data_IF_612055683971
#
_entry.id   IF_612055683971
#
_cell.length_a   1.000
_cell.length_b   1.000
_cell.length_c   1.000
_cell.angle_alpha   90.00
_cell.angle_beta   90.00
_cell.angle_gamma   90.00
#
_symmetry.space_group_name_H-M   'P 1'
#
loop_
_entity.id
_entity.type
_entity.pdbx_description
1 polymer ?
#
# COMPACT_ATOMS: atom_id res chain seq x y z
N UNK A 1 -21.62 -5.51 -36.67
CA UNK A 1 -22.34 -6.86 -36.38
C UNK A 1 -21.39 -7.95 -36.29
N UNK A 2 -21.24 -8.39 -35.17
CA UNK A 2 -20.63 -9.79 -34.72
C UNK A 2 -21.42 -10.53 -34.07
N UNK A 3 -21.60 -11.82 -34.51
CA UNK A 3 -22.28 -12.88 -33.72
C UNK A 3 -22.30 -13.67 -32.49
N UNK A 4 -23.35 -13.79 -31.97
CA UNK A 4 -23.41 -13.87 -30.68
C UNK A 4 -23.76 -15.25 -30.69
N UNK A 5 -22.84 -16.09 -30.69
CA UNK A 5 -22.98 -17.36 -30.18
C UNK A 5 -23.49 -18.06 -29.13
N UNK A 6 -24.80 -18.53 -28.95
CA UNK A 6 -25.44 -19.12 -27.91
C UNK A 6 -25.15 -20.56 -27.61
N UNK A 7 -24.34 -21.02 -26.61
CA UNK A 7 -24.02 -21.97 -26.14
C UNK A 7 -25.05 -22.54 -25.08
N UNK A 8 -26.44 -23.39 -25.53
CA UNK A 8 -26.86 -23.83 -24.60
C UNK A 8 -26.65 -25.08 -24.03
N UNK A 9 -26.02 -25.16 -22.34
CA UNK A 9 -26.06 -26.44 -22.03
C UNK A 9 -27.06 -26.88 -21.51
N UNK A 10 -27.12 -28.61 -22.54
CA UNK A 10 -27.92 -29.09 -21.76
C UNK A 10 -27.15 -29.91 -20.19
N UNK A 11 -28.31 -29.60 -19.20
CA UNK A 11 -27.81 -30.60 -17.94
C UNK A 11 -28.29 -32.07 -18.23
N UNK A 12 -27.41 -32.71 -17.90
CA UNK A 12 -28.15 -34.00 -17.89
C UNK A 12 -29.13 -34.51 -16.93
N UNK A 13 -30.13 -35.18 -16.69
CA UNK A 13 -31.25 -35.50 -15.70
C UNK A 13 -30.39 -36.37 -14.97
N UNK A 14 -30.23 -36.39 -13.75
CA UNK A 14 -29.67 -37.17 -12.27
C UNK A 14 -30.98 -38.12 -12.32
N UNK A 15 -30.20 -39.40 -12.37
CA UNK A 15 -31.34 -40.61 -12.16
C UNK A 15 -31.55 -40.94 -10.95
N UNK A 16 -33.31 -40.49 -10.56
CA UNK A 16 -33.50 -40.76 -9.22
C UNK A 16 -33.64 -42.21 -9.12
N UNK A 17 -32.82 -42.99 -8.51
CA UNK A 17 -32.65 -43.89 -8.28
C UNK A 17 -33.28 -44.17 -6.09
N UNK A 18 -34.65 -44.62 -6.71
CA UNK A 18 -35.42 -45.01 -5.75
C UNK A 18 -34.88 -46.52 -5.41
N UNK A 19 -34.55 -47.11 -3.98
CA UNK A 19 -34.47 -48.05 -3.26
C UNK A 19 -33.95 -47.53 -1.76
N UNK A 20 -35.73 -47.85 -1.24
CA UNK A 20 -35.80 -47.26 0.19
C UNK A 20 -34.92 -48.53 0.96
N UNK A 21 -33.99 -48.39 1.55
CA UNK A 21 -33.78 -49.03 2.64
C UNK A 21 -32.86 -48.25 3.65
N UNK A 22 -33.56 -47.59 4.40
CA UNK A 22 -33.56 -46.81 5.61
C UNK A 22 -32.38 -47.77 6.39
N UNK A 23 -31.03 -48.13 6.73
CA UNK A 23 -30.98 -48.58 7.89
C UNK A 23 -31.43 -47.98 9.21
N UNK A 24 -32.01 -48.50 9.87
CA UNK A 24 -32.42 -48.70 11.39
C UNK A 24 -31.20 -48.51 12.00
N UNK A 25 -30.91 -47.14 12.29
CA UNK A 25 -29.66 -46.45 12.83
C UNK A 25 -30.23 -47.01 14.97
N UNK A 26 -29.45 -48.10 14.91
CA UNK A 26 -29.06 -48.52 16.52
C UNK A 26 -29.26 -47.48 16.92
N UNK A 27 -30.49 -47.40 18.02
CA UNK A 27 -30.65 -46.66 19.07
C UNK A 27 -29.11 -46.02 20.36
N UNK A 28 -28.49 -45.22 19.88
CA UNK A 28 -27.03 -44.73 20.47
C UNK A 28 -27.62 -44.62 21.42
N UNK A 29 -27.31 -45.77 22.38
CA UNK A 29 -27.22 -45.78 23.66
C UNK A 29 -26.99 -44.52 24.91
N UNK A 30 -27.53 -43.91 25.16
CA UNK A 30 -26.87 -41.98 25.56
C UNK A 30 -26.20 -43.09 27.20
N UNK A 31 -25.32 -43.48 27.25
CA UNK A 31 -25.14 -43.79 28.20
C UNK A 31 -23.40 -44.09 27.93
N UNK A 32 -22.58 -43.53 28.47
CA UNK A 32 -20.73 -43.61 28.76
C UNK A 32 -19.85 -42.36 27.78
N UNK A 33 -20.57 -40.97 27.66
CA UNK A 33 -19.89 -39.93 27.56
C UNK A 33 -19.62 -38.69 28.62
N UNK A 34 -19.73 -39.45 29.63
CA UNK A 34 -19.86 -39.14 31.27
C UNK A 34 -17.85 -38.21 31.64
N UNK A 35 -16.96 -39.18 31.12
CA UNK A 35 -15.66 -39.32 31.73
C UNK A 35 -14.59 -38.35 30.69
N UNK A 36 -14.90 -39.05 29.41
CA UNK A 36 -14.11 -38.95 27.82
C UNK A 36 -14.91 -37.17 27.36
N UNK A 37 -15.72 -36.92 27.85
CA UNK A 37 -16.53 -35.71 27.15
C UNK A 37 -16.05 -34.45 28.47
N UNK A 38 -15.64 -34.40 29.56
CA UNK A 38 -15.49 -33.51 30.23
C UNK A 38 -13.67 -33.32 29.91
N UNK A 39 -13.22 -34.47 29.85
CA UNK A 39 -11.46 -34.15 29.73
C UNK A 39 -11.43 -33.79 27.99
N UNK A 40 -11.64 -33.95 27.16
CA UNK A 40 -12.03 -33.11 25.85
C UNK A 40 -12.58 -31.84 25.67
N UNK A 41 -13.54 -31.36 26.52
CA UNK A 41 -14.16 -30.34 26.87
C UNK A 41 -13.08 -29.01 27.42
N UNK A 42 -12.83 -30.05 28.07
CA UNK A 42 -11.50 -29.09 29.23
C UNK A 42 -9.84 -28.90 28.54
N UNK A 43 -9.72 -29.55 27.33
CA UNK A 43 -8.77 -29.27 26.75
C UNK A 43 -8.86 -28.35 25.32
N UNK A 44 -10.61 -28.70 24.61
CA UNK A 44 -10.87 -27.70 23.84
C UNK A 44 -10.69 -26.11 24.44
N UNK A 45 -11.45 -25.86 25.86
CA UNK A 45 -11.23 -24.50 26.12
C UNK A 45 -9.97 -24.08 26.55
N UNK A 46 -9.08 -25.18 27.37
CA UNK A 46 -7.74 -24.34 27.33
C UNK A 46 -7.33 -24.16 26.21
N UNK A 47 -7.18 -24.55 24.91
CA UNK A 47 -6.37 -24.57 23.50
C UNK A 47 -7.19 -23.11 23.19
N UNK A 48 -8.70 -23.11 22.92
CA UNK A 48 -9.24 -21.88 22.77
C UNK A 48 -8.94 -20.63 23.12
N UNK A 49 -8.55 -20.76 25.34
CA UNK A 49 -8.03 -19.76 25.74
C UNK A 49 -6.48 -19.27 25.40
N UNK A 50 -5.64 -19.70 25.38
CA UNK A 50 -4.25 -20.18 24.44
C UNK A 50 -4.04 -19.28 23.47
N UNK A 51 -5.27 -19.39 22.33
CA UNK A 51 -5.05 -19.03 21.23
C UNK A 51 -5.60 -17.97 20.69
N UNK A 52 -6.86 -17.54 21.98
CA UNK A 52 -7.18 -16.30 21.76
C UNK A 52 -6.05 -15.53 22.66
N UNK A 53 -4.93 -15.76 23.73
CA UNK A 53 -4.64 -15.11 24.79
C UNK A 53 -3.41 -14.83 24.00
N UNK A 54 -2.78 -15.74 22.62
CA UNK A 54 -1.85 -15.73 21.95
C UNK A 54 -2.36 -14.45 20.62
N UNK A 55 -3.15 -14.52 20.69
CA UNK A 55 -4.00 -13.54 19.05
C UNK A 55 -4.34 -12.06 20.01
N UNK A 56 -4.65 -12.28 21.23
CA UNK A 56 -4.94 -10.91 22.00
C UNK A 56 -2.96 -10.52 22.19
N UNK A 57 -1.72 -10.94 22.56
CA UNK A 57 -0.73 -10.57 22.59
C UNK A 57 -0.23 -10.15 21.19
N UNK A 58 -0.68 -10.60 19.99
CA UNK A 58 0.34 -10.44 18.63
C UNK A 58 -0.19 -8.89 18.32
N UNK A 59 -1.82 -9.25 18.71
CA UNK A 59 -2.63 -7.41 18.61
C UNK A 59 -2.03 -6.40 19.39
N UNK A 60 -1.99 -6.89 20.91
CA UNK A 60 -1.40 -5.72 21.55
C UNK A 60 0.12 -5.13 21.90
N UNK A 61 0.69 -6.24 21.11
CA UNK A 61 2.71 -5.86 20.44
C UNK A 61 2.52 -5.23 19.09
N UNK A 62 1.45 -5.57 18.31
CA UNK A 62 0.95 -4.60 16.99
C UNK A 62 0.80 -3.57 17.09
N UNK A 63 0.11 -3.14 18.72
CA UNK A 63 0.07 -1.48 19.25
C UNK A 63 1.09 -0.98 20.16
N UNK A 64 1.73 -1.91 20.26
CA UNK A 64 2.53 -1.22 21.62
C UNK A 64 4.18 -1.19 21.01
N UNK A 65 4.61 -1.81 20.17
CA UNK A 65 5.76 -1.27 18.92
C UNK A 65 6.05 -0.36 18.06
N UNK A 66 4.40 -0.15 17.88
CA UNK A 66 4.41 0.96 17.05
C UNK A 66 3.63 2.26 17.36
N UNK A 67 4.92 3.04 17.45
CA UNK A 67 4.93 4.67 17.54
C UNK A 67 3.75 4.53 16.32
N UNK A 68 2.73 5.05 16.59
CA UNK A 68 1.15 4.73 15.61
C UNK A 68 1.56 5.29 14.60
N UNK A 69 1.80 4.17 13.71
CA UNK A 69 1.89 4.30 11.79
C UNK A 69 0.61 4.89 11.75
N UNK A 70 -1.24 4.42 12.38
CA UNK A 70 -1.80 5.22 11.71
C UNK A 70 -2.08 6.44 12.32
N UNK A 71 -1.62 6.84 13.80
CA UNK A 71 -1.32 8.35 14.02
C UNK A 71 -0.48 8.88 12.93
N UNK A 72 0.89 8.98 13.00
CA UNK A 72 1.49 9.33 11.98
C UNK A 72 0.81 9.47 10.46
N UNK A 73 0.43 8.59 10.08
CA UNK A 73 -0.49 8.70 8.50
C UNK A 73 -1.62 9.45 8.10
N UNK A 74 -2.47 9.72 9.76
CA UNK A 74 -3.72 10.53 10.05
C UNK A 74 -2.80 12.49 10.03
N UNK A 75 -1.37 12.42 10.63
CA UNK A 75 -0.88 13.71 10.72
C UNK A 75 -0.74 14.16 9.08
N UNK A 76 0.17 12.87 8.23
CA UNK A 76 0.57 13.12 6.71
C UNK A 76 -0.61 13.33 6.30
N UNK A 77 -1.99 12.85 6.14
CA UNK A 77 -3.02 13.04 5.39
C UNK A 77 -4.10 13.81 5.92
N UNK A 78 -4.40 14.31 7.27
CA UNK A 78 -5.42 15.22 7.67
C UNK A 78 -4.98 16.80 7.27
N UNK A 79 -5.36 17.33 6.20
CA UNK A 79 -5.23 18.59 5.79
C UNK A 79 -5.01 19.76 7.13
N UNK A 80 -4.43 20.85 6.67
CA UNK A 80 -4.70 22.18 7.98
C UNK A 80 -5.96 22.49 7.24
N UNK A 81 -6.36 23.69 8.99
CA UNK A 81 -7.64 23.86 8.75
C UNK A 81 -7.88 25.00 7.62
N UNK A 82 -8.81 25.07 6.51
CA UNK A 82 -8.98 25.64 5.52
C UNK A 82 -7.99 25.32 4.01
N UNK A 83 -7.40 23.89 4.12
CA UNK A 83 -7.17 23.91 2.90
C UNK A 83 -7.80 22.18 2.39
N UNK A 84 -8.36 22.15 1.43
CA UNK A 84 -8.66 21.18 0.46
C UNK A 84 -8.13 20.22 0.13
N UNK A 85 -8.05 18.84 0.47
CA UNK A 85 -7.14 17.56 -0.16
C UNK A 85 -7.78 18.22 -1.99
N UNK A 86 -6.51 17.72 -2.47
CA UNK A 86 -4.96 17.02 -1.55
C UNK A 86 -3.96 18.07 -0.93
N UNK A 87 -3.84 18.85 -0.19
CA UNK A 87 -2.92 19.21 1.03
C UNK A 87 -1.85 19.09 1.59
N UNK A 88 -0.74 19.35 1.89
CA UNK A 88 0.10 19.02 2.86
C UNK A 88 0.77 20.56 3.26
N UNK A 89 0.91 20.87 4.46
CA UNK A 89 1.40 21.52 5.37
C UNK A 89 0.83 23.11 4.78
N UNK A 90 -0.53 23.08 4.02
CA UNK A 90 -0.94 24.22 3.53
C UNK A 90 -0.58 24.20 2.18
N UNK A 91 0.18 23.69 1.55
CA UNK A 91 0.62 23.46 -0.14
C UNK A 91 0.05 22.66 -0.85
N UNK A 92 -0.68 23.37 -1.62
CA UNK A 92 -2.20 23.13 -2.48
C UNK A 92 -1.55 22.84 -4.03
N UNK A 93 -1.81 21.26 -4.65
CA UNK A 93 -1.42 21.09 -5.69
C UNK A 93 -2.19 22.21 -6.90
N UNK A 94 -1.73 22.48 -7.83
CA UNK A 94 -2.48 23.86 -8.58
C UNK A 94 -2.88 25.04 -8.11
N UNK A 95 -2.58 25.21 -7.09
CA UNK A 95 -3.32 26.72 -6.27
C UNK A 95 -2.09 27.25 -5.79
N UNK A 96 -0.77 26.44 -4.66
CA UNK A 96 0.14 27.45 -4.30
C UNK A 96 1.10 27.46 -5.52
N UNK A 97 1.28 29.04 -5.57
CA UNK A 97 2.32 29.66 -6.06
C UNK A 97 3.69 29.01 -5.18
N UNK A 98 4.62 29.00 -6.31
CA UNK A 98 6.16 28.39 -5.69
C UNK A 98 7.02 29.32 -4.80
N UNK A 99 6.43 30.87 -4.43
CA UNK A 99 6.78 31.24 -3.57
C UNK A 99 6.07 31.08 -2.47
N UNK A 100 4.86 31.18 -2.40
CA UNK A 100 3.99 30.65 -1.34
C UNK A 100 4.62 29.35 -0.46
N UNK A 101 4.95 28.12 -1.43
CA UNK A 101 5.39 26.90 -0.88
C UNK A 101 6.67 27.22 -0.20
N UNK A 102 7.33 28.02 -0.65
CA UNK A 102 8.77 28.35 0.07
C UNK A 102 8.58 28.81 1.32
N UNK A 103 7.81 29.98 1.52
CA UNK A 103 7.82 30.38 2.25
C UNK A 103 6.86 29.63 3.27
N UNK A 104 6.15 28.34 3.26
CA UNK A 104 5.20 27.98 3.93
C UNK A 104 6.72 26.16 4.48
N UNK A 105 7.17 26.02 3.58
CA UNK A 105 8.42 24.75 3.98
C UNK A 105 8.97 25.55 5.00
N UNK A 106 9.60 27.24 4.63
CA UNK A 106 10.84 27.46 5.62
C UNK A 106 10.10 28.03 7.01
N UNK A 107 8.56 28.10 7.00
CA UNK A 107 8.45 28.33 8.42
C UNK A 107 7.99 27.02 8.93
N UNK A 108 7.94 25.30 8.59
CA UNK A 108 8.21 24.12 8.92
C UNK A 108 9.24 24.20 9.86
N UNK A 109 8.88 24.17 11.27
CA UNK A 109 10.24 24.21 11.90
C UNK A 109 11.55 22.57 12.26
N UNK A 110 11.08 21.73 10.99
CA UNK A 110 11.77 20.90 10.98
C UNK A 110 12.69 20.43 9.60
N UNK A 111 12.44 21.80 9.06
CA UNK A 111 13.17 22.24 7.03
C UNK A 111 14.88 22.26 7.67
N UNK A 112 15.76 21.71 7.19
CA UNK A 112 17.25 22.83 7.11
C UNK A 112 17.08 23.73 6.38
N UNK A 113 16.97 22.86 4.61
CA UNK A 113 17.47 23.45 3.95
C UNK A 113 16.10 23.37 2.79
N UNK A 114 16.08 24.35 2.07
CA UNK A 114 15.40 24.55 0.72
C UNK A 114 15.87 25.06 -0.24
N UNK A 115 16.45 24.14 -1.53
CA UNK A 115 16.54 24.36 -2.96
C UNK A 115 15.60 24.49 -3.96
N UNK A 116 15.90 25.18 -4.91
CA UNK A 116 15.05 25.40 -5.95
C UNK A 116 15.97 25.32 -6.80
N UNK A 117 15.18 24.67 -7.82
CA UNK A 117 15.85 24.93 -9.28
C UNK A 117 14.21 24.71 -10.17
N UNK A 118 14.61 25.30 -11.93
CA UNK A 118 13.49 25.54 -12.72
C UNK A 118 12.61 24.08 -12.57
N UNK A 119 11.49 23.98 -12.31
CA UNK A 119 10.34 23.11 -12.38
C UNK A 119 10.71 22.25 -11.34
N UNK A 120 11.66 22.58 -10.08
CA UNK A 120 11.51 21.75 -8.79
C UNK A 120 11.81 22.47 -7.43
N UNK A 121 11.41 22.31 -6.58
CA UNK A 121 11.70 22.50 -5.22
C UNK A 121 12.01 21.07 -4.40
N UNK A 122 13.15 21.81 -3.70
CA UNK A 122 13.58 20.28 -2.71
C UNK A 122 13.92 20.85 -1.35
N UNK A 123 13.99 19.70 -0.26
CA UNK A 123 14.52 20.04 0.95
C UNK A 123 14.64 18.96 1.56
N UNK A 124 15.18 19.20 2.81
CA UNK A 124 15.57 18.28 3.99
C UNK A 124 15.53 19.01 4.82
N UNK A 125 15.59 17.66 5.52
CA UNK A 125 14.53 17.51 7.27
C UNK A 125 16.32 17.77 8.35
N UNK A 126 15.68 18.58 9.05
CA UNK A 126 16.81 18.94 10.32
C UNK A 126 16.58 17.33 11.19
N UNK A 127 16.99 17.82 12.55
CA UNK A 127 17.10 16.41 13.56
C UNK A 127 15.91 16.45 14.54
N UNK A 128 14.63 17.35 14.36
CA UNK A 128 13.58 18.04 14.83
C UNK A 128 12.65 17.38 14.10
N UNK A 129 12.82 16.33 12.79
CA UNK A 129 11.49 15.42 11.96
C UNK A 129 11.18 14.59 13.03
N UNK A 130 9.51 14.68 12.13
CA UNK A 130 8.83 13.24 12.73
C UNK A 130 9.41 12.48 12.05
N UNK A 131 9.03 11.11 12.90
CA UNK A 131 9.64 9.75 13.05
C UNK A 131 9.25 8.79 11.41
N UNK A 132 8.41 9.36 11.19
CA UNK A 132 7.60 9.26 9.81
C UNK A 132 8.24 9.83 8.48
N UNK A 133 9.44 10.61 8.92
CA UNK A 133 10.19 10.91 8.07
C UNK A 133 11.83 10.99 7.84
N UNK A 134 12.13 9.39 8.30
CA UNK A 134 13.61 9.05 8.64
C UNK A 134 14.23 9.28 7.69
N UNK A 135 15.35 9.56 7.55
CA UNK A 135 16.74 9.59 6.63
C UNK A 135 16.65 8.39 5.89
N UNK A 136 16.63 8.02 4.31
CA UNK A 136 17.23 6.79 3.89
C UNK A 136 18.08 7.11 3.51
N UNK A 137 18.79 8.01 3.27
CA UNK A 137 20.20 8.62 2.70
C UNK A 137 20.30 8.81 1.25
N UNK A 138 19.05 9.34 1.03
CA UNK A 138 18.65 9.93 -0.12
C UNK A 138 19.26 11.32 -0.67
N UNK A 139 19.11 11.63 -1.61
CA UNK A 139 20.17 12.64 -2.52
C UNK A 139 18.71 13.76 -1.54
N UNK A 140 17.66 13.98 -1.61
CA UNK A 140 16.56 14.93 -0.63
C UNK A 140 15.73 14.31 0.02
N UNK A 141 14.77 14.50 0.80
CA UNK A 141 13.85 14.14 1.64
C UNK A 141 12.78 14.45 1.30
N UNK A 142 12.51 15.55 0.82
CA UNK A 142 11.41 15.81 0.08
C UNK A 142 11.27 16.76 -1.45
N UNK A 143 10.42 16.76 -2.10
CA UNK A 143 10.23 17.38 -3.71
C UNK A 143 9.19 17.96 -3.69
N UNK A 144 9.04 18.92 -4.77
CA UNK A 144 7.72 19.84 -5.16
C UNK A 144 7.84 19.93 -6.24
N UNK A 145 7.23 19.44 -7.52
CA UNK A 145 7.01 19.61 -8.45
C UNK A 145 6.43 21.06 -9.31
N UNK A 146 6.86 21.96 -10.13
CA UNK A 146 6.36 22.78 -10.22
C UNK A 146 5.95 23.21 -11.62
N UNK A 147 4.84 23.76 -12.30
CA UNK A 147 4.58 24.02 -13.75
C UNK A 147 3.86 25.15 -14.28
N UNK A 148 4.31 25.94 -15.23
CA UNK A 148 3.85 27.25 -15.58
C UNK A 148 1.72 26.78 -15.77
N UNK A 149 1.14 27.44 -15.30
CA UNK A 149 -0.46 27.36 -15.23
C UNK A 149 -0.81 28.54 -15.49
N UNK A 150 -1.40 28.97 -16.22
CA UNK A 150 -2.34 30.27 -17.10
C UNK A 150 -1.09 31.34 -16.64
N UNK A 151 0.04 31.28 -16.91
CA UNK A 151 1.24 32.21 -16.93
C UNK A 151 1.66 32.42 -15.52
N UNK A 152 1.37 31.71 -14.35
CA UNK A 152 2.65 31.56 -13.20
C UNK A 152 2.56 30.16 -13.18
N UNK A 153 4.21 30.24 -12.34
CA UNK A 153 4.53 29.28 -11.90
C UNK A 153 4.00 28.43 -10.79
N UNK A 154 3.27 27.38 -10.67
CA UNK A 154 2.49 26.75 -9.34
C UNK A 154 3.15 25.47 -9.51
N UNK A 155 2.73 25.10 -8.10
CA UNK A 155 2.88 23.31 -7.49
C UNK A 155 1.78 22.60 -8.01
N UNK A 156 2.46 21.81 -8.97
CA UNK A 156 1.67 20.80 -9.56
C UNK A 156 1.62 19.21 -8.51
N UNK A 157 2.90 18.92 -7.91
CA UNK A 157 2.98 17.90 -6.99
C UNK A 157 3.78 18.06 -5.68
N UNK A 158 3.50 17.38 -4.86
CA UNK A 158 4.53 17.51 -3.51
C UNK A 158 4.98 15.77 -3.19
N UNK A 159 6.13 15.48 -3.29
CA UNK A 159 6.35 14.07 -3.15
C UNK A 159 7.27 13.82 -1.33
N UNK A 160 7.08 13.35 -1.32
CA UNK A 160 7.69 13.21 0.58
C UNK A 160 7.70 11.92 0.48
N UNK A 161 8.93 11.22 1.08
CA UNK A 161 9.38 10.66 1.30
C UNK A 161 9.29 9.65 3.02
N UNK A 162 8.53 8.38 3.14
CA UNK A 162 8.61 8.30 4.67
C UNK A 162 9.28 7.14 5.21
N UNK A 163 8.64 6.67 5.86
CA UNK A 163 8.66 5.04 6.93
C UNK A 163 8.17 4.22 6.74
N UNK A 164 6.71 4.59 5.98
CA UNK A 164 5.88 3.63 6.32
C UNK A 164 5.72 2.77 5.05
N UNK A 165 5.36 1.56 5.37
CA UNK A 165 5.21 0.81 4.54
C UNK A 165 4.45 0.29 3.69
N UNK A 166 4.56 -0.23 2.55
CA UNK A 166 2.75 -0.55 1.63
C UNK A 166 1.81 -1.20 2.20
N UNK A 167 2.56 -1.99 3.19
CA UNK A 167 1.53 -2.42 4.03
C UNK A 167 0.53 -1.38 4.72
N UNK A 168 1.51 -0.83 5.39
CA UNK A 168 1.04 -0.12 6.37
C UNK A 168 -0.06 0.62 5.81
N UNK A 169 -0.08 1.32 4.74
CA UNK A 169 -0.39 2.45 4.18
C UNK A 169 -1.99 1.12 3.22
N UNK A 170 -1.98 0.60 2.98
CA UNK A 170 -3.38 -0.06 2.79
C UNK A 170 -3.78 -0.87 3.46
N UNK A 171 -3.19 -1.33 4.51
CA UNK A 171 -4.08 -1.14 5.80
C UNK A 171 -4.69 -0.04 6.47
N UNK A 172 -4.30 0.88 6.26
CA UNK A 172 -4.73 2.25 6.96
C UNK A 172 -5.93 2.90 5.93
N UNK A 173 -5.44 2.84 4.28
CA UNK A 173 -6.40 3.52 3.64
C UNK A 173 -7.53 2.73 2.89
N UNK A 174 -7.24 1.55 3.02
CA UNK A 174 -8.41 0.42 2.56
C UNK A 174 -7.67 0.08 1.02
N UNK A 175 -8.37 -0.52 0.29
CA UNK A 175 -7.73 -0.79 -1.38
C UNK A 175 -7.56 0.62 -1.97
N UNK A 176 -6.76 0.76 -2.74
CA UNK A 176 -6.53 1.73 -3.90
C UNK A 176 -7.35 1.45 -4.92
N UNK A 177 -7.70 2.77 -5.64
CA UNK A 177 -8.78 3.15 -6.89
C UNK A 177 -7.75 1.93 -7.77
N UNK A 178 -6.64 2.50 -7.88
CA UNK A 178 -6.24 1.83 -9.50
C UNK A 178 -4.81 1.64 -8.44
N UNK A 179 -3.80 0.73 -9.42
CA UNK A 179 -2.34 0.36 -9.28
C UNK A 179 -1.38 0.45 -10.75
N UNK A 180 -0.52 0.38 -10.78
CA UNK A 180 0.01 0.67 -11.55
C UNK A 180 1.89 0.40 -11.60
N UNK A 181 2.44 -0.64 -12.39
CA UNK A 181 3.75 -0.80 -12.59
C UNK A 181 4.33 0.07 -13.30
N UNK A 182 5.67 -0.20 -13.17
CA UNK A 182 6.58 0.52 -13.61
C UNK A 182 7.81 0.04 -13.87
N UNK A 183 8.02 -1.08 -14.91
CA UNK A 183 9.58 -1.82 -14.99
C UNK A 183 10.30 -0.82 -15.05
N UNK A 184 11.45 -0.23 -14.60
CA UNK A 184 12.82 0.39 -14.79
C UNK A 184 13.90 -0.35 -15.41
N UNK A 185 14.28 -0.16 -16.73
CA UNK A 185 15.61 -0.89 -17.32
C UNK A 185 16.70 0.33 -16.85
N UNK A 186 17.19 -0.24 -16.56
CA UNK A 186 18.97 0.50 -16.34
C UNK A 186 19.32 1.13 -18.05
N UNK A 187 19.05 2.16 -18.22
CA UNK A 187 20.26 2.71 -19.46
C UNK A 187 21.77 2.55 -19.52
N UNK A 188 21.77 2.54 -18.18
CA UNK A 188 23.65 1.77 -17.45
C UNK A 188 23.95 0.77 -16.77
N UNK A 189 24.63 0.33 -16.76
CA UNK A 189 25.12 -0.56 -15.62
C UNK A 189 25.16 -0.04 -14.03
N UNK A 190 24.72 1.58 -13.83
CA UNK A 190 24.76 1.87 -12.51
C UNK A 190 23.97 1.94 -12.21
N UNK A 191 22.38 1.58 -13.00
CA UNK A 191 20.83 1.58 -12.23
C UNK A 191 20.50 -0.02 -11.97
N UNK A 192 20.40 -0.77 -10.83
CA UNK A 192 19.98 -1.96 -10.43
C UNK A 192 17.97 -1.81 -11.84
N UNK A 193 17.94 -3.15 -11.99
CA UNK A 193 16.96 -3.21 -12.57
C UNK A 193 15.63 -3.57 -11.07
N UNK A 194 14.66 -2.32 -11.28
CA UNK A 194 14.07 -2.43 -10.53
C UNK A 194 12.45 -2.24 -11.32
N UNK A 195 11.23 -2.51 -9.56
CA UNK A 195 9.97 -1.83 -10.44
C UNK A 195 9.32 -0.87 -9.66
N UNK A 196 8.58 0.53 -9.91
CA UNK A 196 8.01 1.21 -9.65
C UNK A 196 6.84 0.89 -9.35
N UNK A 197 6.44 0.37 -8.26
CA UNK A 197 4.18 0.46 -7.82
C UNK A 197 4.29 1.54 -7.35
N UNK A 198 2.90 1.96 -8.49
CA UNK A 198 2.07 3.15 -7.53
C UNK A 198 0.62 2.35 -7.63
N UNK A 199 0.02 3.01 -6.00
CA UNK A 199 -1.46 3.01 -5.78
C UNK A 199 -1.71 3.98 -6.29
N UNK A 200 -2.98 4.46 -6.44
CA UNK A 200 -4.02 5.82 -6.75
C UNK A 200 -4.84 5.71 -5.90
N UNK A 201 -5.14 6.77 -5.08
CA UNK A 201 -6.18 6.98 -3.87
C UNK A 201 -6.48 8.45 -4.10
N UNK A 202 -7.82 8.45 -5.06
CA UNK A 202 -7.72 9.42 -5.56
C UNK A 202 -6.80 10.81 -5.85
N UNK A 203 -6.56 11.83 -5.18
CA UNK A 203 -5.53 12.83 -5.12
C UNK A 203 -4.47 12.54 -4.85
N UNK A 204 -4.37 11.87 -4.18
CA UNK A 204 -3.57 11.06 -3.51
C UNK A 204 -2.50 9.52 -3.88
N UNK A 205 -1.05 9.62 -4.14
CA UNK A 205 -0.73 8.57 -4.95
C UNK A 205 0.26 8.27 -4.07
N UNK A 206 0.73 6.54 -3.51
CA UNK A 206 1.31 6.21 -2.65
C UNK A 206 2.09 4.86 -3.66
N UNK A 207 3.78 5.72 -4.03
CA UNK A 207 4.69 4.67 -4.72
C UNK A 207 5.95 4.31 -3.98
N UNK A 208 6.25 2.96 -4.12
CA UNK A 208 7.74 2.51 -4.31
C UNK A 208 8.28 1.81 -4.77
N UNK A 209 9.81 2.22 -4.83
CA UNK A 209 11.05 2.01 -5.74
C UNK A 209 11.45 0.80 -5.50
N UNK A 210 11.63 -0.95 -5.60
CA UNK A 210 11.46 -2.21 -5.57
C UNK A 210 12.76 -2.59 -6.68
N UNK A 211 13.36 -3.28 -5.73
CA UNK A 211 14.93 -3.78 -6.04
C UNK A 211 14.42 -5.00 -6.75
N UNK A 212 14.60 -6.06 -7.91
CA UNK A 212 14.27 -7.33 -8.56
C UNK A 212 15.77 -8.01 -7.76
N UNK A 213 15.58 -9.21 -6.97
CA UNK A 213 14.47 -9.85 -7.12
C UNK A 213 13.83 -9.52 -5.59
N UNK A 214 12.39 -9.62 -5.57
CA UNK A 214 12.08 -9.62 -4.60
C UNK A 214 10.74 -9.99 -4.39
N UNK A 215 10.62 -10.55 -2.89
CA UNK A 215 9.10 -11.38 -2.77
C UNK A 215 8.22 -10.73 -2.17
N UNK A 216 6.91 -11.72 -1.51
CA UNK A 216 6.13 -10.60 -0.91
C UNK A 216 6.27 -10.23 0.43
N UNK A 217 7.23 -10.60 1.07
CA UNK A 217 7.54 -10.26 2.35
C UNK A 217 7.99 -8.45 1.93
N UNK A 218 8.95 -8.48 1.10
CA UNK A 218 10.34 -7.30 0.49
C UNK A 218 8.84 -6.86 0.04
N UNK A 219 8.11 -6.44 -0.57
CA UNK A 219 6.98 -5.94 -1.30
C UNK A 219 6.00 -4.91 -0.14
N UNK A 220 5.35 -5.91 0.28
CA UNK A 220 4.08 -5.14 1.93
C UNK A 220 5.34 -4.43 2.98
N UNK A 221 6.72 -4.85 3.26
CA UNK A 221 7.65 -4.01 3.74
C UNK A 221 8.25 -3.13 3.19
N UNK A 222 8.32 -2.69 1.89
CA UNK A 222 8.71 -1.73 1.45
C UNK A 222 8.11 -1.01 1.68
N UNK A 223 9.52 0.24 1.83
CA UNK A 223 9.36 1.82 2.03
C UNK A 223 8.18 2.31 0.83
N UNK A 224 7.19 3.70 1.78
CA UNK A 224 6.69 4.45 -0.12
C UNK A 224 6.81 5.69 -0.07
N UNK A 225 6.99 6.14 -0.78
CA UNK A 225 6.60 7.75 -1.05
C UNK A 225 5.06 7.98 -1.14
N UNK A 226 4.72 8.96 -0.77
CA UNK A 226 3.26 9.81 -0.47
C UNK A 226 3.65 11.17 -1.62
N UNK A 227 2.80 11.03 -3.01
CA UNK A 227 2.55 12.26 -3.65
C UNK A 227 0.95 12.56 -3.94
N UNK A 228 0.72 13.90 -3.30
CA UNK A 228 0.01 14.82 -3.02
C UNK A 228 -0.39 15.24 -5.20
N UNK A 229 -1.14 15.37 -5.15
CA UNK A 229 -1.04 16.02 -7.07
C UNK A 229 -1.57 14.62 -8.01
N UNK A 230 -0.71 15.49 -9.18
CA UNK A 230 -0.25 14.75 -10.24
C UNK A 230 0.83 14.53 -10.46
N UNK A 231 1.98 13.94 -9.51
CA UNK A 231 3.14 13.96 -10.11
C UNK A 231 3.76 13.00 -11.18
N UNK A 232 4.90 13.73 -11.52
CA UNK A 232 5.69 13.57 -13.12
C UNK A 232 6.59 12.69 -12.34
N UNK A 233 5.61 11.58 -12.57
CA UNK A 233 7.00 10.26 -11.82
C UNK A 233 6.98 9.96 -14.02
N UNK A 234 8.04 10.52 -14.06
CA UNK A 234 8.79 9.95 -15.29
C UNK A 234 9.53 8.79 -15.27
N UNK A 235 9.00 7.69 -15.05
CA UNK A 235 9.85 6.81 -15.10
C UNK A 235 9.90 5.65 -16.61
N UNK A 236 11.17 5.98 -17.21
CA UNK A 236 11.53 5.24 -18.48
C UNK A 236 10.94 4.12 -18.25
N UNK A 237 10.31 3.06 -19.31
CA UNK A 237 10.27 2.06 -19.38
C UNK A 237 8.44 1.12 -19.61
N UNK A 238 8.47 0.00 -20.09
CA UNK A 238 7.06 -0.68 -19.74
C UNK A 238 6.33 -0.33 -18.90
N UNK A 239 5.24 0.06 -19.00
CA UNK A 239 3.72 0.44 -17.78
C UNK A 239 2.62 -0.69 -18.28
N UNK A 240 2.46 -1.36 -16.91
CA UNK A 240 1.56 -2.38 -16.73
C UNK A 240 0.76 -2.13 -15.59
N UNK A 241 -0.59 -1.73 -16.32
CA UNK A 241 -1.81 -1.46 -15.27
C UNK A 241 -2.45 -2.35 -14.85
N UNK A 242 -3.02 -2.85 -13.49
CA UNK A 242 -3.77 -3.99 -13.33
C UNK A 242 -4.43 -3.37 -12.10
N UNK A 243 -5.80 -4.60 -11.96
CA UNK A 243 -6.70 -3.96 -11.08
C UNK A 243 -6.27 -4.58 -9.98
N UNK A 244 -5.38 -5.75 -10.53
CA UNK A 244 -5.23 -6.69 -9.37
C UNK A 244 -3.50 -6.93 -9.15
N UNK A 245 -2.65 -7.05 -7.83
CA UNK A 245 -1.45 -7.56 -8.11
C UNK A 245 -1.63 -8.95 -8.84
N UNK A 246 -0.64 -8.99 -9.88
CA UNK A 246 -0.90 -10.38 -10.80
C UNK A 246 0.00 -11.14 -9.95
N UNK A 247 -0.73 -12.44 -9.96
CA UNK A 247 -0.13 -13.47 -9.22
C UNK A 247 1.45 -13.95 -9.69
N UNK A 248 1.56 -13.35 -11.32
CA UNK A 248 3.28 -13.53 -11.94
C UNK A 248 3.96 -12.31 -11.37
N UNK A 249 3.73 -11.51 -10.48
CA UNK A 249 4.28 -10.44 -10.18
C UNK A 249 5.33 -10.33 -9.16
N UNK A 250 5.18 -11.71 -8.06
CA UNK A 250 5.75 -12.48 -7.06
C UNK A 250 6.83 -13.22 -7.27
N UNK A 251 6.53 -13.95 -9.05
CA UNK A 251 7.47 -14.86 -9.33
C UNK A 251 9.14 -14.27 -9.85
N UNK A 252 9.87 -14.95 -9.82
CA UNK A 252 10.99 -14.82 -10.85
C UNK A 252 11.40 -14.51 -12.16
N UNK A 253 9.82 -14.12 -12.18
CA UNK A 253 9.58 -14.37 -13.95
C UNK A 253 8.82 -13.01 -14.32
N UNK A 254 8.80 -12.11 -13.36
CA UNK A 254 8.07 -10.75 -13.41
C UNK A 254 8.75 -10.38 -14.62
N UNK A 255 8.24 -9.33 -15.71
CA UNK A 255 8.95 -8.51 -16.83
C UNK A 255 9.94 -7.07 -16.00
N UNK A 256 11.07 -7.37 -16.34
CA UNK A 256 11.98 -6.50 -15.45
C UNK A 256 12.56 -7.11 -14.29
N UNK A 257 12.53 -8.28 -14.02
CA UNK A 257 12.79 -8.87 -13.23
C UNK A 257 13.82 -10.33 -13.47
N UNK A 258 14.03 -10.22 -14.52
CA UNK A 258 14.79 -11.76 -15.14
C UNK A 258 16.55 -11.84 -15.06
N UNK A 259 16.78 -12.18 -13.88
CA UNK A 259 18.40 -12.33 -14.04
C UNK A 259 18.67 -13.12 -15.34
N UNK A 260 19.55 -12.01 -16.02
CA UNK A 260 20.76 -12.29 -16.71
C UNK A 260 21.45 -13.05 -16.19
#
# INVERSE_FOLDING_TARGET
MAARTTATGEYPALPLGADDQFPVIPALSAARFGLFGNFAMRLIVVFALVFLGGLTVVMAQARVNADDPVASLSELLTPPDGCSMPCWHGIQPGSTTVAEAVAALEQLPFVAEVRIVPGMISWWWNDFRPTVYEQTGRAFDGRIETAVLNGEERVISVVLQTTLTLGQMELALGDPDSRTLHTVHPDNDRQADGVVHIAHYGSVNVFNILTCPMDVVDFWNSPVYVAFGTPNLAFEGDVFQSELLPGWFFRDTAPGCTSN
#
